data_IF_423034713174
#
_entry.id   IF_423034713174
#
_cell.length_a   1.000
_cell.length_b   1.000
_cell.length_c   1.000
_cell.angle_alpha   90.00
_cell.angle_beta   90.00
_cell.angle_gamma   90.00
#
_symmetry.space_group_name_H-M   'P 1'
#
loop_
_entity.id
_entity.type
_entity.pdbx_description
1 polymer ?
#
# COMPACT_ATOMS: atom_id res chain seq x y z
N UNK A 1 18.26 -22.55 -0.39
CA UNK A 1 18.16 -20.86 -0.56
C UNK A 1 18.77 -19.99 -0.24
N UNK A 2 19.29 -20.15 0.72
CA UNK A 2 20.30 -18.81 1.42
C UNK A 2 21.79 -19.10 0.93
N UNK A 3 21.90 -19.65 -0.40
CA UNK A 3 23.21 -19.73 -0.39
C UNK A 3 23.54 -17.84 -1.00
N UNK A 4 22.86 -17.08 -1.11
CA UNK A 4 23.63 -15.98 -2.29
C UNK A 4 23.99 -15.07 -0.78
N UNK A 5 23.25 -15.33 0.96
CA UNK A 5 24.06 -14.51 1.61
C UNK A 5 24.75 -15.40 2.84
N UNK A 6 24.21 -16.94 2.79
CA UNK A 6 25.36 -17.46 4.37
C UNK A 6 26.33 -17.31 4.33
N UNK A 7 27.11 -16.92 3.74
CA UNK A 7 29.00 -16.73 3.87
C UNK A 7 28.91 -15.62 4.35
N UNK A 8 27.97 -14.08 4.65
CA UNK A 8 28.40 -13.24 5.34
C UNK A 8 27.62 -12.54 6.19
N UNK A 9 26.34 -12.82 6.19
CA UNK A 9 25.22 -12.51 6.94
C UNK A 9 25.22 -12.34 8.25
N UNK A 10 26.34 -13.16 8.81
CA UNK A 10 26.49 -12.70 10.33
C UNK A 10 28.04 -11.72 10.64
N UNK A 11 28.49 -11.48 9.87
CA UNK A 11 29.98 -10.62 9.72
C UNK A 11 29.47 -9.15 10.70
N UNK A 12 30.06 -8.46 11.47
CA UNK A 12 30.25 -7.42 11.98
C UNK A 12 29.81 -6.25 10.90
N UNK A 13 30.33 -6.19 9.89
CA UNK A 13 30.34 -5.25 8.99
C UNK A 13 30.16 -6.34 7.46
N UNK A 14 29.03 -6.68 6.80
CA UNK A 14 28.95 -7.86 5.47
C UNK A 14 29.47 -7.10 4.31
N UNK A 15 30.21 -7.89 3.63
CA UNK A 15 30.57 -7.11 2.49
C UNK A 15 31.57 -6.47 2.36
N UNK A 16 32.29 -5.66 3.07
CA UNK A 16 32.85 -4.37 3.07
C UNK A 16 34.50 -4.52 1.89
N UNK A 17 34.79 -5.28 1.53
CA UNK A 17 35.57 -5.82 0.60
C UNK A 17 35.35 -6.02 -0.72
N UNK A 18 33.59 -5.84 -0.80
CA UNK A 18 33.09 -6.12 -2.08
C UNK A 18 32.53 -5.23 -2.85
N UNK A 19 32.81 -4.93 -4.13
CA UNK A 19 31.93 -3.95 -4.96
C UNK A 19 30.38 -3.54 -4.75
N UNK A 20 29.73 -4.26 -3.78
CA UNK A 20 28.69 -3.92 -3.46
C UNK A 20 28.14 -3.16 -2.75
N UNK A 21 29.30 -2.62 -1.52
CA UNK A 21 29.93 -1.31 -1.18
C UNK A 21 30.54 -0.96 -1.24
N UNK A 22 30.91 0.94 -0.96
CA UNK A 22 31.87 1.44 -1.56
C UNK A 22 33.04 1.77 -0.64
N UNK A 23 33.51 0.27 0.33
CA UNK A 23 34.58 0.36 0.63
C UNK A 23 34.41 0.24 2.10
N UNK A 24 36.08 0.68 3.03
CA UNK A 24 35.58 0.99 4.05
C UNK A 24 34.46 2.01 5.09
N UNK A 25 34.50 3.21 4.49
CA UNK A 25 33.88 3.93 4.91
C UNK A 25 32.47 3.84 5.02
N UNK A 26 31.56 2.04 3.88
CA UNK A 26 30.34 1.95 4.63
C UNK A 26 29.31 2.51 4.27
N UNK A 27 29.46 3.93 3.52
CA UNK A 27 28.18 4.84 3.44
C UNK A 27 27.11 4.41 2.32
N UNK A 28 27.39 3.27 1.72
CA UNK A 28 26.27 3.16 -0.04
C UNK A 28 26.42 1.80 0.13
N UNK A 29 25.43 1.18 -0.36
CA UNK A 29 25.27 0.13 -0.81
C UNK A 29 24.87 -0.53 -2.10
N UNK A 30 24.59 -1.23 -2.54
CA UNK A 30 23.86 -1.81 -3.81
C UNK A 30 24.14 -3.18 -3.76
N UNK A 31 23.22 -3.92 -4.06
CA UNK A 31 22.63 -5.11 -3.81
C UNK A 31 21.75 -5.95 -4.78
N UNK A 32 22.31 -7.34 -5.65
CA UNK A 32 21.46 -7.91 -6.42
C UNK A 32 19.94 -7.94 -6.01
N UNK A 33 18.96 -8.44 -7.08
CA UNK A 33 17.94 -9.14 -6.71
C UNK A 33 17.84 -10.25 -5.72
N UNK A 34 18.37 -11.83 -5.89
CA UNK A 34 18.28 -12.58 -5.25
C UNK A 34 18.89 -12.40 -4.26
N UNK A 35 19.66 -11.53 -3.79
CA UNK A 35 20.01 -10.85 -2.51
C UNK A 35 19.37 -10.31 -1.78
N UNK A 36 18.31 -9.41 -2.36
CA UNK A 36 17.25 -8.85 -1.64
C UNK A 36 16.21 -9.69 -1.12
N UNK A 37 15.97 -10.34 -2.75
CA UNK A 37 14.74 -11.33 -2.20
C UNK A 37 15.31 -12.01 -0.94
N UNK A 38 16.02 -12.92 -1.00
CA UNK A 38 16.39 -13.69 0.34
C UNK A 38 16.60 -12.93 1.12
N UNK A 39 16.89 -12.02 1.55
CA UNK A 39 16.92 -10.98 2.83
C UNK A 39 15.57 -10.60 3.19
N UNK A 40 14.48 -10.21 1.84
CA UNK A 40 13.43 -9.95 1.99
C UNK A 40 11.88 -11.20 2.38
N UNK A 41 13.17 -12.37 2.59
CA UNK A 41 12.45 -13.65 2.86
C UNK A 41 12.35 -14.03 4.26
N UNK A 42 13.89 -13.71 5.28
CA UNK A 42 14.28 -14.08 6.58
C UNK A 42 13.54 -12.76 7.24
N UNK A 43 13.83 -11.28 6.88
CA UNK A 43 12.85 -9.94 7.20
C UNK A 43 11.22 -10.00 7.45
N UNK A 44 10.85 -10.62 6.54
CA UNK A 44 9.38 -10.71 6.27
C UNK A 44 8.30 -11.08 7.61
N UNK A 45 8.72 -11.48 8.68
CA UNK A 45 8.40 -12.20 9.60
C UNK A 45 8.43 -10.68 10.28
N UNK A 46 8.94 -9.38 10.51
CA UNK A 46 9.17 -8.35 11.09
C UNK A 46 8.23 -7.16 10.26
N UNK A 47 7.67 -7.81 9.26
CA UNK A 47 7.05 -6.64 8.43
C UNK A 47 5.71 -6.83 8.30
N UNK A 48 4.62 -5.68 7.74
CA UNK A 48 3.45 -6.00 8.52
C UNK A 48 2.51 -5.96 6.74
N UNK A 49 2.11 -7.45 6.67
CA UNK A 49 1.56 -7.93 5.67
C UNK A 49 0.56 -6.61 4.96
N UNK A 50 0.40 -5.45 5.09
CA UNK A 50 -0.10 -4.33 4.44
C UNK A 50 0.41 -3.60 3.40
N UNK A 51 0.18 -4.03 2.23
CA UNK A 51 0.61 -3.34 1.26
C UNK A 51 -0.15 -1.96 0.45
N UNK A 52 -1.91 -2.24 1.36
CA UNK A 52 -2.69 -0.72 1.05
C UNK A 52 -2.21 0.49 1.97
N UNK A 53 -2.26 1.54 1.64
CA UNK A 53 -1.73 2.58 2.33
C UNK A 53 -3.66 2.97 2.72
N UNK A 54 -4.50 2.74 1.82
CA UNK A 54 -6.23 2.83 2.33
C UNK A 54 -6.36 1.96 4.07
N UNK A 55 -5.13 0.79 3.82
CA UNK A 55 -5.34 0.25 5.88
C UNK A 55 -5.29 1.44 6.67
N UNK A 56 -4.58 2.06 6.40
CA UNK A 56 -4.45 3.41 7.32
C UNK A 56 -5.63 4.34 7.11
N UNK A 57 -6.32 4.44 6.66
CA UNK A 57 -7.69 5.25 6.37
C UNK A 57 -8.20 6.31 8.09
N UNK A 58 -7.99 7.15 8.73
CA UNK A 58 -8.25 7.64 9.74
C UNK A 58 -7.14 7.46 10.69
N UNK A 59 -5.99 6.85 10.39
CA UNK A 59 -5.09 6.43 11.43
C UNK A 59 -3.78 6.48 10.87
N UNK A 60 -3.57 7.60 10.00
CA UNK A 60 -2.14 8.42 9.80
C UNK A 60 -2.07 9.91 10.56
N UNK A 61 -0.81 10.31 10.20
CA UNK A 61 -0.31 11.67 11.31
C UNK A 61 -1.23 12.90 11.21
N UNK A 62 -1.96 13.11 9.76
CA UNK A 62 -2.73 14.04 9.30
C UNK A 62 -4.17 13.73 10.13
N UNK A 63 -4.81 12.74 10.53
CA UNK A 63 -5.82 12.05 10.97
C UNK A 63 -5.38 12.43 12.31
N UNK A 64 -4.76 12.56 13.63
CA UNK A 64 -3.72 12.49 14.47
C UNK A 64 -4.10 13.87 14.79
N UNK A 65 -3.19 14.53 13.89
CA UNK A 65 -3.68 15.90 13.91
C UNK A 65 -4.70 16.65 14.00
N UNK A 66 -5.59 16.28 13.27
CA UNK A 66 -6.72 17.21 13.21
C UNK A 66 -7.26 16.56 14.32
N UNK A 67 -7.27 15.23 14.86
CA UNK A 67 -8.25 14.75 16.17
C UNK A 67 -7.58 15.50 17.43
N UNK A 68 -6.49 15.73 17.39
CA UNK A 68 -5.98 16.42 18.30
C UNK A 68 -5.86 18.14 18.38
N UNK A 69 -6.15 18.63 16.93
CA UNK A 69 -6.56 20.38 16.96
C UNK A 69 -7.97 20.28 17.35
N UNK A 70 -8.98 19.39 17.58
CA UNK A 70 -10.12 19.22 17.27
C UNK A 70 -10.46 18.84 18.87
N UNK A 71 -9.72 18.33 19.55
CA UNK A 71 -9.81 17.48 21.28
C UNK A 71 -10.79 15.90 20.52
N UNK A 72 -10.84 15.83 20.06
CA UNK A 72 -11.18 14.46 19.62
C UNK A 72 -10.46 13.36 19.65
N UNK A 73 -10.52 12.21 20.14
CA UNK A 73 -9.85 10.61 20.07
C UNK A 73 -10.87 10.23 18.96
N UNK A 74 -9.81 9.43 17.68
CA UNK A 74 -10.22 8.35 16.98
C UNK A 74 -9.82 7.21 18.55
N UNK A 75 -10.95 5.98 17.63
CA UNK A 75 -10.97 4.52 18.28
C UNK A 75 -9.62 4.19 18.17
N UNK A 76 -8.81 4.08 19.61
CA UNK A 76 -7.59 2.87 18.91
C UNK A 76 -6.28 3.94 19.06
N UNK A 77 -6.71 5.26 18.67
CA UNK A 77 -6.06 6.30 18.41
C UNK A 77 -5.38 6.86 19.82
N UNK A 78 -4.22 7.74 20.19
CA UNK A 78 -3.96 8.66 20.94
C UNK A 78 -4.95 9.58 21.44
N UNK A 79 -4.29 9.73 22.41
CA UNK A 79 -5.26 10.97 23.21
C UNK A 79 -4.47 11.81 23.83
N UNK A 80 -5.01 13.54 23.36
CA UNK A 80 -3.85 14.69 23.76
C UNK A 80 -4.77 15.41 24.57
N UNK A 81 -4.36 16.56 25.19
CA UNK A 81 -5.21 17.82 25.88
C UNK A 81 -5.07 18.78 24.69
N UNK A 82 -6.69 19.69 25.12
CA UNK A 82 -7.29 20.03 24.35
C UNK A 82 -6.23 21.41 23.99
N UNK A 83 -5.86 21.54 22.90
CA UNK A 83 -5.10 22.88 22.14
C UNK A 83 -5.68 24.30 22.40
N UNK A 84 -7.04 24.67 21.92
CA UNK A 84 -7.93 25.52 22.35
C UNK A 84 -8.50 25.52 23.60
N UNK A 85 -8.38 25.68 24.98
CA UNK A 85 -8.90 25.64 26.28
C UNK A 85 -10.18 27.09 26.44
N UNK A 86 -10.15 27.92 25.45
CA UNK A 86 -10.44 28.89 25.87
C UNK A 86 -11.97 29.22 24.80
N UNK A 87 -12.24 28.04 24.22
CA UNK A 87 -13.79 28.26 23.78
C UNK A 87 -14.35 27.69 24.61
N UNK A 88 -15.61 28.81 24.99
CA UNK A 88 -16.74 28.93 25.94
C UNK A 88 -17.51 28.00 25.29
N UNK A 89 -17.61 27.02 25.71
CA UNK A 89 -18.63 25.65 25.25
C UNK A 89 -19.79 25.98 25.52
N UNK A 90 -20.32 26.74 26.42
CA UNK A 90 -21.28 27.23 26.94
C UNK A 90 -22.60 28.02 25.68
N UNK A 91 -21.86 29.31 25.36
CA UNK A 91 -22.56 29.52 24.07
C UNK A 91 -23.17 28.97 23.05
N UNK A 92 -22.35 27.33 22.74
CA UNK A 92 -23.01 26.77 21.72
C UNK A 92 -24.10 25.99 21.22
N UNK A 93 -24.73 25.53 22.60
CA UNK A 93 -25.89 24.72 22.39
C UNK A 93 -27.45 25.54 22.84
N UNK A 94 -26.86 27.00 23.10
CA UNK A 94 -28.11 28.18 22.76
C UNK A 94 -28.32 29.04 21.25
N UNK A 95 -27.90 27.85 20.55
CA UNK A 95 -28.22 28.64 19.03
C UNK A 95 -29.67 28.47 18.44
N UNK A 96 -29.93 29.72 17.63
CA UNK A 96 -31.28 29.46 16.82
C UNK A 96 -31.17 28.35 15.61
N UNK A 97 -29.82 27.86 14.90
CA UNK A 97 -29.78 26.96 14.20
C UNK A 97 -29.49 25.57 15.20
N UNK A 98 -29.62 25.44 16.34
CA UNK A 98 -28.97 23.93 16.94
C UNK A 98 -30.76 23.48 17.94
N UNK A 99 -32.05 24.18 17.28
CA UNK A 99 -33.05 24.41 18.27
C UNK A 99 -33.31 22.68 17.44
N UNK A 100 -33.84 21.97 18.38
CA UNK A 100 -33.99 20.35 18.43
C UNK A 100 -35.25 19.89 17.10
N UNK A 101 -35.99 21.13 17.90
CA UNK A 101 -37.19 20.78 17.06
C UNK A 101 -37.31 20.89 14.93
N UNK A 102 -36.18 21.63 14.65
CA UNK A 102 -35.84 21.63 13.74
C UNK A 102 -34.49 20.81 12.54
N UNK A 103 -34.19 20.18 13.50
CA UNK A 103 -32.76 19.39 12.97
C UNK A 103 -33.22 17.56 13.07
N UNK A 104 -33.39 17.39 11.92
CA UNK A 104 -34.00 15.60 11.49
C UNK A 104 -32.33 15.02 12.48
N UNK A 105 -32.74 13.99 12.69
CA UNK A 105 -31.57 13.02 13.57
C UNK A 105 -32.31 11.92 12.94
N UNK A 106 -31.69 11.48 11.67
CA UNK A 106 -31.80 10.16 10.98
C UNK A 106 -30.47 9.13 11.65
N UNK A 107 -29.21 9.62 11.63
CA UNK A 107 -28.42 9.20 12.26
C UNK A 107 -27.31 9.85 12.81
N UNK A 108 -26.87 9.07 13.80
CA UNK A 108 -26.03 9.89 14.97
C UNK A 108 -24.51 10.38 14.35
N UNK A 109 -24.04 11.64 14.07
CA UNK A 109 -22.92 11.51 13.88
C UNK A 109 -21.92 11.04 14.24
N UNK A 110 -21.00 10.54 13.78
CA UNK A 110 -19.06 9.75 14.57
C UNK A 110 -18.66 10.58 14.56
N UNK A 111 -17.97 10.59 15.78
CA UNK A 111 -16.19 11.50 15.61
C UNK A 111 -15.54 11.15 14.56
N UNK A 112 -15.62 10.01 13.41
CA UNK A 112 -14.86 10.26 13.25
C UNK A 112 -15.27 10.36 11.60
N UNK A 113 -16.50 10.62 11.50
CA UNK A 113 -16.81 11.80 10.54
C UNK A 113 -16.55 13.27 10.50
N UNK A 114 -16.53 13.70 12.04
CA UNK A 114 -15.90 15.06 12.53
C UNK A 114 -14.09 15.43 11.99
N UNK A 115 -13.54 14.09 12.25
CA UNK A 115 -12.40 13.88 11.65
C UNK A 115 -12.08 13.92 10.36
N UNK A 116 -12.59 13.12 9.52
CA UNK A 116 -12.63 12.86 8.13
C UNK A 116 -13.12 14.21 7.10
N UNK A 117 -13.96 14.88 7.57
CA UNK A 117 -14.51 15.93 7.06
C UNK A 117 -14.69 17.14 8.15
N UNK A 118 -13.48 17.71 8.32
CA UNK A 118 -13.17 18.85 9.43
C UNK A 118 -13.72 19.62 9.20
N UNK A 119 -14.21 20.33 8.24
CA UNK A 119 -14.85 21.66 7.54
C UNK A 119 -16.57 21.18 7.82
N UNK A 120 -16.55 20.31 7.75
CA UNK A 120 -18.39 20.09 7.31
C UNK A 120 -19.32 19.45 8.95
N UNK A 121 -18.35 18.68 9.74
CA UNK A 121 -19.03 18.40 10.99
C UNK A 121 -18.52 19.48 12.28
N UNK A 122 -17.70 20.11 12.17
CA UNK A 122 -17.68 21.20 13.22
C UNK A 122 -17.28 22.71 13.16
N UNK A 123 -17.84 23.22 14.06
CA UNK A 123 -17.95 24.58 14.12
C UNK A 123 -16.66 25.44 14.49
N UNK A 124 -15.52 26.16 13.36
CA UNK A 124 -14.51 26.61 14.20
C UNK A 124 -13.19 25.78 13.88
N UNK A 125 -13.07 25.31 12.65
CA UNK A 125 -12.30 24.22 12.43
C UNK A 125 -10.74 24.77 12.53
N UNK A 126 -10.26 25.27 13.46
CA UNK A 126 -8.79 25.83 13.53
C UNK A 126 -7.41 24.30 13.49
N UNK A 127 -6.82 24.98 12.71
CA UNK A 127 -5.59 24.11 12.50
C UNK A 127 -5.83 22.81 12.65
N UNK A 128 -6.81 22.50 11.36
CA UNK A 128 -6.60 20.97 10.77
C UNK A 128 -6.18 20.37 9.87
N UNK A 129 -6.13 19.47 9.51
CA UNK A 129 -4.90 19.03 8.59
C UNK A 129 -6.03 18.33 7.55
N UNK A 130 -6.18 18.46 6.00
CA UNK A 130 -7.18 18.02 5.25
C UNK A 130 -5.84 16.75 4.62
N UNK A 131 -6.73 15.10 4.49
CA UNK A 131 -6.78 14.06 4.44
C UNK A 131 -6.50 13.24 3.03
N UNK A 132 -6.19 12.79 2.16
CA UNK A 132 -6.61 12.17 0.73
C UNK A 132 -7.47 10.96 1.57
N UNK A 133 -8.68 11.16 0.95
CA UNK A 133 -9.71 10.66 0.83
C UNK A 133 -9.77 9.38 0.69
N UNK A 134 -8.97 8.43 -0.78
CA UNK A 134 -8.73 7.26 -0.90
C UNK A 134 -7.29 7.27 -1.66
N UNK A 135 -6.79 6.12 -1.80
CA UNK A 135 -5.56 5.85 -2.30
C UNK A 135 -6.13 4.68 -3.56
N UNK A 136 -5.69 4.39 -4.89
CA UNK A 136 -6.10 3.39 -5.48
C UNK A 136 -5.70 2.20 -5.01
N UNK A 137 -6.41 1.14 -4.68
CA UNK A 137 -6.93 -0.32 -4.13
C UNK A 137 -5.87 -0.76 -4.53
N UNK A 138 -4.93 -1.48 -3.73
CA UNK A 138 -3.86 -2.10 -4.10
C UNK A 138 -4.60 -3.54 -4.47
N UNK A 139 -4.52 -4.55 -5.69
CA UNK A 139 -4.77 -5.81 -6.01
C UNK A 139 -3.82 -6.64 -6.66
N UNK A 140 -2.65 -6.22 -5.68
CA UNK A 140 -1.31 -7.37 -6.01
C UNK A 140 -1.83 -8.33 -5.22
N UNK A 141 -1.76 -9.87 -5.69
CA UNK A 141 -1.33 -11.06 -5.42
C UNK A 141 -0.04 -11.69 -4.87
N UNK A 142 -0.07 -12.07 -3.77
CA UNK A 142 1.49 -12.95 -3.62
C UNK A 142 1.02 -13.88 -3.54
N UNK A 143 2.80 -14.55 -4.17
CA UNK A 143 3.22 -15.75 -4.65
C UNK A 143 3.84 -16.44 -3.53
N UNK A 144 3.13 -17.39 -3.13
CA UNK A 144 3.55 -17.87 -1.94
C UNK A 144 3.94 -19.35 -2.54
N UNK A 145 3.66 -20.07 -3.58
CA UNK A 145 4.03 -21.26 -4.51
C UNK A 145 5.25 -21.03 -5.10
N UNK A 146 6.39 -21.00 -5.25
CA UNK A 146 7.47 -20.94 -6.31
C UNK A 146 7.84 -21.98 -7.68
N UNK A 147 6.76 -22.94 -7.07
CA UNK A 147 6.41 -24.01 -8.46
C UNK A 147 5.15 -23.49 -9.51
N UNK A 148 4.80 -22.01 -8.99
CA UNK A 148 3.99 -21.89 -10.42
C UNK A 148 4.70 -20.73 -11.35
N UNK A 149 4.16 -20.52 -12.38
CA UNK A 149 5.08 -19.72 -13.10
C UNK A 149 4.88 -18.30 -12.57
N UNK A 150 5.53 -17.13 -12.90
CA UNK A 150 5.22 -15.84 -12.45
C UNK A 150 4.07 -14.84 -13.10
N UNK A 151 3.31 -15.58 -14.41
CA UNK A 151 2.39 -15.15 -14.84
C UNK A 151 1.32 -16.21 -14.87
N UNK A 152 0.30 -16.04 -14.36
CA UNK A 152 -0.82 -17.10 -14.62
C UNK A 152 -2.29 -16.32 -14.19
N UNK A 153 -3.25 -17.18 -14.31
CA UNK A 153 -4.54 -16.66 -13.80
C UNK A 153 -4.79 -17.08 -12.32
N UNK A 154 -4.64 -15.88 -11.47
CA UNK A 154 -4.88 -16.91 -9.85
C UNK A 154 -6.37 -17.32 -9.85
N UNK A 155 -6.74 -18.31 -9.07
CA UNK A 155 -7.69 -18.65 -8.84
C UNK A 155 -8.70 -17.64 -7.15
N UNK A 156 -7.99 -16.44 -6.96
CA UNK A 156 -9.07 -14.96 -6.62
C UNK A 156 -9.10 -14.09 -7.31
N UNK A 157 -9.03 -14.59 -8.87
CA UNK A 157 -8.89 -13.88 -9.92
C UNK A 157 -10.39 -14.09 -10.33
N UNK A 158 -11.08 -13.09 -10.36
CA UNK A 158 -12.87 -13.21 -10.81
C UNK A 158 -12.91 -13.66 -12.13
N UNK A 159 -13.22 -15.21 -12.71
CA UNK A 159 -13.30 -14.88 -14.39
C UNK A 159 -13.94 -14.23 -14.91
N UNK A 160 -12.91 -14.32 -16.27
CA UNK A 160 -13.69 -12.93 -17.41
C UNK A 160 -14.94 -13.32 -18.13
N UNK A 161 -15.51 -13.12 -17.93
CA UNK A 161 -17.11 -13.38 -18.16
C UNK A 161 -17.55 -12.74 -19.97
N UNK A 162 -17.28 -13.15 -21.05
CA UNK A 162 -17.69 -12.74 -21.94
C UNK A 162 -19.16 -12.13 -22.66
N UNK A 163 -20.08 -12.41 -21.67
CA UNK A 163 -21.60 -12.50 -21.36
C UNK A 163 -22.19 -11.36 -21.80
N UNK A 164 -21.09 -10.08 -21.22
CA UNK A 164 -21.69 -8.75 -21.40
C UNK A 164 -21.18 -7.70 -22.87
N UNK A 165 -20.16 -8.61 -23.70
CA UNK A 165 -19.91 -7.82 -24.71
C UNK A 165 -20.42 -7.46 -25.86
N UNK A 166 -21.77 -8.32 -25.70
CA UNK A 166 -22.86 -8.08 -26.88
C UNK A 166 -24.18 -8.22 -26.38
N UNK A 167 -25.31 -7.46 -27.12
CA UNK A 167 -26.45 -7.79 -26.76
C UNK A 167 -26.69 -9.62 -27.45
N UNK A 168 -27.71 -10.29 -26.98
CA UNK A 168 -27.85 -11.53 -27.48
C UNK A 168 -28.34 -12.11 -28.82
N UNK A 169 -28.61 -10.72 -29.69
CA UNK A 169 -28.40 -10.89 -30.94
C UNK A 169 -27.16 -10.16 -32.31
N UNK A 170 -26.44 -9.69 -31.58
CA UNK A 170 -25.16 -9.40 -32.40
C UNK A 170 -24.24 -10.58 -32.65
N UNK A 171 -24.10 -10.89 -33.57
CA UNK A 171 -23.14 -11.42 -33.55
C UNK A 171 -21.82 -10.98 -33.68
N UNK A 172 -20.63 -11.54 -33.01
CA UNK A 172 -19.40 -11.54 -32.51
C UNK A 172 -18.36 -11.42 -33.54
N UNK A 173 -18.84 -9.90 -33.50
CA UNK A 173 -17.48 -8.89 -34.93
C UNK A 173 -16.67 -8.68 -33.95
N UNK A 174 -15.35 -9.04 -34.08
CA UNK A 174 -14.28 -8.65 -33.68
C UNK A 174 -13.66 -7.09 -33.85
N UNK A 175 -13.78 -6.49 -33.37
CA UNK A 175 -13.10 -4.84 -33.56
C UNK A 175 -11.82 -5.00 -34.75
N UNK A 176 -11.32 -6.07 -34.83
CA UNK A 176 -10.29 -6.79 -35.90
C UNK A 176 -11.28 -6.86 -37.19
N UNK A 177 -12.34 -7.42 -36.91
CA UNK A 177 -13.15 -7.96 -38.35
C UNK A 177 -13.63 -6.47 -39.03
N UNK A 178 -14.37 -5.60 -38.18
CA UNK A 178 -15.01 -4.28 -38.20
C UNK A 178 -13.97 -3.28 -39.05
N UNK A 179 -12.59 -3.83 -39.01
CA UNK A 179 -11.06 -2.92 -39.57
C UNK A 179 -10.65 -3.08 -40.97
N UNK A 180 -10.41 -4.27 -40.66
CA UNK A 180 -9.94 -5.34 -41.42
C UNK A 180 -11.02 -6.24 -42.19
N UNK A 181 -11.70 -6.34 -42.14
CA UNK A 181 -13.15 -6.98 -42.80
C UNK A 181 -12.91 -8.37 -41.89
N UNK A 182 -13.82 -9.28 -42.09
CA UNK A 182 -13.82 -10.62 -42.00
C UNK A 182 -12.85 -11.34 -42.32
N UNK A 183 -12.29 -12.05 -40.93
CA UNK A 183 -10.99 -13.03 -41.33
C UNK A 183 -10.95 -14.17 -42.47
N UNK A 184 -11.98 -14.48 -42.91
CA UNK A 184 -12.42 -15.44 -43.91
C UNK A 184 -12.03 -14.68 -45.41
N UNK A 185 -12.22 -13.32 -45.37
CA UNK A 185 -11.85 -12.84 -46.85
C UNK A 185 -10.59 -12.53 -47.06
N UNK A 186 -9.92 -13.63 -47.58
CA UNK A 186 -8.31 -13.21 -48.12
C UNK A 186 -7.86 -11.91 -48.86
N UNK A 187 -7.84 -10.25 -47.89
CA UNK A 187 -7.15 -9.55 -48.21
C UNK A 187 -5.88 -9.76 -48.30
N UNK A 188 -5.25 -10.47 -49.46
CA UNK A 188 -3.62 -10.35 -49.98
C UNK A 188 -2.89 -9.65 -50.56
N UNK A 189 -3.11 -8.62 -49.66
CA UNK A 189 -2.93 -7.11 -50.27
C UNK A 189 -2.16 -6.24 -48.99
N UNK A 190 -1.85 -6.95 -48.16
CA UNK A 190 -0.65 -6.54 -47.51
C UNK A 190 -0.02 -7.80 -46.54
N UNK A 191 1.41 -7.70 -46.75
CA UNK A 191 2.52 -8.86 -45.58
C UNK A 191 3.53 -8.20 -45.39
N UNK A 192 3.56 -8.79 -44.19
CA UNK A 192 4.50 -8.42 -43.27
C UNK A 192 5.60 -8.45 -43.86
N UNK A 193 7.10 -7.89 -43.95
CA UNK A 193 8.62 -7.86 -44.63
C UNK A 193 9.08 -9.13 -43.55
N UNK A 194 9.82 -10.18 -44.24
CA UNK A 194 10.31 -11.17 -43.57
C UNK A 194 11.18 -11.27 -42.23
N UNK A 195 11.79 -9.59 -42.61
CA UNK A 195 12.59 -9.23 -41.48
C UNK A 195 12.17 -8.61 -40.23
N UNK A 196 10.68 -8.94 -40.40
CA UNK A 196 10.12 -7.68 -38.82
C UNK A 196 9.77 -9.34 -38.05
N UNK A 197 9.85 -9.43 -36.53
CA UNK A 197 9.72 -10.17 -35.99
C UNK A 197 9.37 -9.49 -34.72
N UNK A 198 8.41 -10.00 -33.67
CA UNK A 198 7.99 -9.77 -33.04
C UNK A 198 9.51 -9.47 -31.96
N UNK A 199 8.91 -7.52 -31.45
CA UNK A 199 10.01 -7.49 -30.34
C UNK A 199 10.81 -8.82 -29.03
N UNK A 200 11.43 -8.99 -28.99
CA UNK A 200 12.20 -9.53 -27.84
C UNK A 200 11.63 -11.48 -28.14
N UNK A 201 11.56 -11.68 -29.53
CA UNK A 201 11.14 -13.23 -30.01
C UNK A 201 12.18 -13.75 -29.32
N UNK A 202 13.45 -13.58 -29.19
CA UNK A 202 14.73 -14.51 -28.57
C UNK A 202 14.39 -14.55 -27.11
N UNK A 203 13.71 -13.76 -26.37
CA UNK A 203 13.66 -14.05 -25.03
C UNK A 203 12.64 -14.52 -24.25
N UNK A 204 12.43 -15.49 -23.52
CA UNK A 204 11.48 -16.20 -22.72
C UNK A 204 10.79 -15.09 -21.88
N UNK A 205 9.36 -15.37 -21.27
CA UNK A 205 8.58 -14.63 -21.31
C UNK A 205 9.19 -14.34 -19.49
N UNK A 206 9.35 -15.38 -18.59
CA UNK A 206 9.83 -15.20 -17.37
C UNK A 206 10.88 -15.89 -17.10
N UNK A 207 11.78 -15.46 -15.76
CA UNK A 207 12.86 -16.57 -15.29
C UNK A 207 13.00 -17.01 -14.10
N UNK A 208 13.47 -17.89 -13.64
CA UNK A 208 13.30 -18.13 -12.41
C UNK A 208 13.50 -16.95 -11.31
N UNK A 209 13.54 -15.50 -11.77
CA UNK A 209 13.68 -14.28 -10.44
C UNK A 209 12.57 -13.41 -10.53
N UNK A 210 11.85 -13.60 -11.92
CA UNK A 210 10.50 -12.86 -11.88
C UNK A 210 9.57 -13.21 -11.15
N UNK A 211 9.08 -13.56 -10.68
CA UNK A 211 8.05 -13.70 -9.61
C UNK A 211 8.70 -13.15 -8.11
N UNK A 212 9.77 -13.19 -7.70
CA UNK A 212 10.69 -12.82 -7.15
C UNK A 212 10.93 -10.94 -6.92
N UNK A 213 11.26 -10.50 -8.40
CA UNK A 213 11.27 -9.26 -8.27
C UNK A 213 9.84 -8.31 -8.64
N UNK A 214 9.09 -9.06 -8.88
CA UNK A 214 7.14 -8.21 -9.06
C UNK A 214 7.39 -8.34 -7.46
N UNK A 215 7.57 -9.59 -6.40
CA UNK A 215 6.95 -9.64 -5.37
C UNK A 215 7.96 -8.15 -4.23
N UNK A 216 9.15 -8.27 -4.84
CA UNK A 216 9.88 -6.97 -4.38
C UNK A 216 10.04 -5.70 -4.82
N UNK A 217 8.79 -5.33 -5.67
CA UNK A 217 8.27 -4.08 -5.88
C UNK A 217 7.67 -3.65 -4.98
N UNK A 218 6.57 -4.57 -4.79
CA UNK A 218 5.35 -4.78 -4.19
C UNK A 218 5.99 -4.53 -2.25
N UNK A 219 7.11 -4.54 -1.78
CA UNK A 219 7.57 -4.82 -0.62
C UNK A 219 7.86 -3.39 -0.26
N UNK A 220 7.69 -2.92 1.23
CA UNK A 220 7.86 -1.87 1.85
C UNK A 220 9.66 -1.81 1.90
N UNK A 221 9.72 -0.37 2.41
CA UNK A 221 11.18 0.18 2.70
C UNK A 221 11.44 -0.89 3.89
N UNK A 222 12.92 -1.12 3.43
CA UNK A 222 13.89 -0.90 3.07
C UNK A 222 13.80 -1.80 1.58
N UNK A 223 12.81 -2.74 1.26
CA UNK A 223 13.62 -4.00 0.54
C UNK A 223 12.96 -3.75 -1.06
N UNK A 224 12.22 -2.94 -1.75
CA UNK A 224 12.02 -1.99 -3.05
C UNK A 224 12.80 -1.31 -3.81
N UNK A 225 13.82 -1.33 -2.98
CA UNK A 225 15.34 -0.44 -3.04
C UNK A 225 16.53 -1.56 -3.59
N UNK A 226 17.20 -1.04 -4.41
CA UNK A 226 17.98 -1.73 -5.11
C UNK A 226 19.61 -1.28 -4.62
N UNK A 227 19.42 -0.22 -3.98
CA UNK A 227 20.72 0.31 -3.68
C UNK A 227 20.44 1.49 -2.52
N UNK A 228 21.16 2.03 -1.69
CA UNK A 228 20.87 3.13 -1.15
C UNK A 228 22.05 3.29 0.22
N UNK A 229 21.46 4.42 1.35
CA UNK A 229 22.42 4.64 2.16
C UNK A 229 22.16 3.76 3.24
N UNK A 230 23.46 3.72 3.80
CA UNK A 230 23.62 3.19 5.06
C UNK A 230 22.97 4.13 6.13
N UNK A 231 22.61 3.38 7.38
CA UNK A 231 21.82 3.89 8.21
C UNK A 231 22.51 3.38 9.50
N UNK A 232 22.55 4.65 10.63
CA UNK A 232 22.88 3.81 11.89
C UNK A 232 21.67 2.66 12.31
N UNK A 233 22.34 2.09 13.31
CA UNK A 233 21.79 0.89 13.74
C UNK A 233 20.48 1.51 14.87
N UNK A 234 20.39 2.55 15.45
CA UNK A 234 19.14 3.30 16.39
C UNK A 234 18.40 3.86 15.39
N UNK A 235 18.92 4.41 13.58
CA UNK A 235 17.68 4.86 13.17
C UNK A 235 16.41 3.76 12.07
N UNK A 236 16.78 2.56 12.50
CA UNK A 236 15.86 1.57 12.26
C UNK A 236 14.90 1.39 13.10
N UNK A 237 13.84 1.48 12.89
CA UNK A 237 12.77 1.01 13.67
C UNK A 237 11.80 0.49 13.46
N UNK A 238 12.88 -1.01 13.86
CA UNK A 238 12.18 -2.45 13.59
C UNK A 238 10.31 -3.01 13.77
N UNK A 239 10.14 -2.17 14.96
CA UNK A 239 8.70 -2.45 15.33
C UNK A 239 8.06 -0.96 15.27
N UNK A 240 8.31 -0.25 14.46
CA UNK A 240 7.47 1.05 13.87
C UNK A 240 6.05 0.36 13.67
N UNK A 241 6.29 -0.55 12.49
CA UNK A 241 5.24 -0.44 11.59
C UNK A 241 3.91 -0.99 12.40
N UNK A 242 4.21 -2.36 13.38
CA UNK A 242 3.20 -2.40 14.63
C UNK A 242 2.37 -1.67 15.32
N UNK A 243 2.87 -0.43 15.89
CA UNK A 243 1.90 0.09 16.29
C UNK A 243 1.66 1.21 15.17
N UNK A 244 1.94 1.54 14.85
CA UNK A 244 1.29 2.42 13.55
C UNK A 244 -0.07 1.41 12.85
N UNK A 245 -0.02 0.59 13.29
CA UNK A 245 -1.31 -0.43 12.50
C UNK A 245 -2.61 -0.69 14.04
N UNK A 246 -3.64 -0.72 13.87
CA UNK A 246 -4.41 -1.02 15.18
C UNK A 246 -4.17 -2.07 15.99
N UNK A 247 -4.28 -1.98 16.75
CA UNK A 247 -3.86 -3.08 18.29
C UNK A 247 -5.24 -4.36 17.36
N UNK A 248 -4.56 -5.31 17.45
CA UNK A 248 -5.80 -6.99 17.24
C UNK A 248 -6.63 -7.13 18.88
N UNK A 249 -7.49 -7.42 18.16
CA UNK A 249 -8.94 -7.23 19.03
C UNK A 249 -8.30 -8.29 20.28
N UNK A 250 -7.65 -8.90 20.13
CA UNK A 250 -7.62 -10.39 21.46
C UNK A 250 -6.76 -9.91 22.37
N UNK A 251 -6.26 -8.53 22.12
CA UNK A 251 -4.85 -8.40 23.40
C UNK A 251 -5.49 -7.42 24.18
N UNK A 252 -4.97 -7.81 25.79
CA UNK A 252 -5.73 -7.13 27.16
C UNK A 252 -5.46 -5.66 26.52
N UNK A 253 -5.86 -4.78 27.96
CA UNK A 253 -6.16 -3.37 27.84
C UNK A 253 -4.54 -2.99 28.24
N UNK A 254 -3.38 -3.48 28.62
CA UNK A 254 -2.30 -2.91 29.06
C UNK A 254 -1.40 -2.92 27.33
N UNK A 255 -1.86 -3.85 26.51
CA UNK A 255 -1.18 -3.73 25.23
C UNK A 255 -1.89 -2.70 24.46
N UNK A 256 -2.89 -2.75 24.49
CA UNK A 256 -3.80 -1.59 23.82
C UNK A 256 -3.29 -0.21 24.06
N UNK A 257 -3.25 0.43 25.82
CA UNK A 257 -3.07 1.30 25.91
C UNK A 257 -1.23 1.53 25.44
N UNK A 258 -0.51 0.52 25.54
CA UNK A 258 0.56 0.78 25.08
C UNK A 258 0.96 1.03 23.80
N UNK A 259 0.27 0.30 22.83
CA UNK A 259 -0.20 1.22 21.37
C UNK A 259 -0.44 2.74 21.70
N UNK A 260 -1.63 2.89 22.19
CA UNK A 260 -2.15 3.94 22.16
C UNK A 260 -0.88 5.32 22.73
N UNK A 261 -0.18 4.70 23.13
CA UNK A 261 1.32 5.61 23.78
C UNK A 261 2.39 5.73 22.88
N UNK A 262 2.10 4.70 22.03
CA UNK A 262 3.68 4.46 21.35
C UNK A 262 3.11 5.27 19.88
N UNK A 263 1.91 5.83 19.35
CA UNK A 263 1.36 6.41 18.73
C UNK A 263 1.05 7.96 19.22
#
# INVERSE_FOLDING_TARGET
EDVCIIDWFYDPKPLIDTPTVNGPSYCYWSLTLPVMANLYCLGHTLLSDRPDNNASYLFDTKSFFTAKALNMAIPGGPKFEPLYRDMDTFDEDWNKFNDINKVIIQQQIRMEYRVAFPHLYNLLPTSVHLLPYHHLKNVYIHMDDPDLPAFYFDPLINPISLRGMTAKNVSLVSHEDVIFGPSDADDDNFELLEEVEPFLADKPLENNLTAKGITLWWTPDPYNCRSGWMRRAQDMPLVKNWYMAHCPLGHPVKVRVSYQKLL
#
